data_IF_791946908259
#
_entry.id   IF_791946908259
#
_cell.length_a   1.000
_cell.length_b   1.000
_cell.length_c   1.000
_cell.angle_alpha   90.00
_cell.angle_beta   90.00
_cell.angle_gamma   90.00
#
_symmetry.space_group_name_H-M   'P 1'
#
loop_
_entity.id
_entity.type
_entity.pdbx_description
1 polymer ?
#
# COMPACT_ATOMS: atom_id res chain seq x y z
N UNK A 1 15.78 2.72 3.77
CA UNK A 1 15.15 1.33 3.66
C UNK A 1 14.78 0.58 5.22
N UNK A 2 13.33 0.28 4.98
CA UNK A 2 12.76 -0.14 6.28
C UNK A 2 12.54 -1.65 5.82
N UNK A 3 12.87 -2.23 6.67
CA UNK A 3 12.26 -4.01 6.34
C UNK A 3 11.38 -4.15 7.56
N UNK A 4 10.20 -4.79 7.58
CA UNK A 4 9.13 -5.28 8.20
C UNK A 4 10.08 -6.45 9.17
N UNK A 5 9.33 -6.08 10.27
CA UNK A 5 9.71 -7.31 11.51
C UNK A 5 8.22 -8.31 11.61
N UNK A 6 9.39 -9.11 12.26
CA UNK A 6 8.30 -10.68 12.60
C UNK A 6 6.64 -9.85 13.35
N UNK A 7 7.03 -8.62 14.48
CA UNK A 7 5.74 -7.81 14.90
C UNK A 7 4.89 -7.51 14.49
N UNK A 8 5.34 -7.43 12.91
CA UNK A 8 4.55 -6.17 12.05
C UNK A 8 3.44 -7.34 11.36
N UNK A 9 3.61 -8.35 11.32
CA UNK A 9 3.21 -9.51 10.75
C UNK A 9 2.37 -10.46 11.45
N UNK A 10 2.59 -10.63 12.55
CA UNK A 10 2.49 -11.86 13.25
C UNK A 10 0.30 -11.91 13.24
N UNK A 11 0.11 -10.75 13.81
CA UNK A 11 -1.15 -10.57 13.88
C UNK A 11 -1.89 -10.68 12.98
N UNK A 12 -1.54 -10.59 11.80
CA UNK A 12 -2.25 -10.34 10.19
C UNK A 12 -3.21 -11.62 9.72
N UNK A 13 -3.50 -12.74 10.06
CA UNK A 13 -4.12 -13.73 10.07
C UNK A 13 -5.04 -13.38 10.83
N UNK A 14 -5.06 -13.52 11.94
CA UNK A 14 -6.07 -13.40 13.26
C UNK A 14 -6.79 -12.15 12.94
N UNK A 15 -6.72 -11.68 12.64
CA UNK A 15 -7.29 -9.67 12.34
C UNK A 15 -7.58 -9.06 11.57
N UNK A 16 -7.48 -10.21 10.14
CA UNK A 16 -8.04 -9.69 9.02
C UNK A 16 -8.80 -9.13 8.83
N UNK A 17 -10.34 -10.10 9.45
CA UNK A 17 -11.49 -9.93 9.11
C UNK A 17 -11.81 -8.46 9.75
N UNK A 18 -11.29 -7.99 10.89
CA UNK A 18 -11.59 -6.94 12.02
C UNK A 18 -10.91 -5.57 12.29
N UNK A 19 -9.87 -5.86 10.82
CA UNK A 19 -9.44 -4.68 10.17
C UNK A 19 -10.08 -4.51 8.73
N UNK A 20 -10.68 -5.15 8.26
CA UNK A 20 -11.40 -5.11 6.94
C UNK A 20 -13.31 -4.29 7.66
N UNK A 21 -13.32 -4.87 8.45
CA UNK A 21 -14.13 -3.80 9.06
C UNK A 21 -14.43 -2.84 9.47
N UNK A 22 -12.87 -2.34 10.05
CA UNK A 22 -12.97 -1.32 10.13
C UNK A 22 -12.64 -0.80 9.57
N UNK A 23 -12.06 -1.14 7.91
CA UNK A 23 -11.64 -0.56 6.98
C UNK A 23 -13.09 0.35 5.82
N UNK A 24 -13.77 -0.82 5.42
CA UNK A 24 -15.09 -0.39 5.35
C UNK A 24 -15.75 0.56 6.11
N UNK A 25 -15.45 0.56 7.40
CA UNK A 25 -16.28 1.36 8.46
C UNK A 25 -15.79 2.93 8.21
N UNK A 26 -14.33 3.19 7.88
CA UNK A 26 -13.41 4.10 7.40
C UNK A 26 -13.63 4.81 6.44
N UNK A 27 -13.62 4.30 4.99
CA UNK A 27 -13.61 4.10 3.32
C UNK A 27 -15.08 3.87 2.62
N UNK A 28 -15.67 2.70 3.77
CA UNK A 28 -16.89 2.97 3.02
C UNK A 28 -16.91 1.60 1.49
N UNK A 29 -15.92 0.91 1.57
CA UNK A 29 -15.26 0.13 0.51
C UNK A 29 -14.64 -1.01 1.34
N UNK A 30 -14.66 -2.16 1.05
CA UNK A 30 -13.59 -3.47 0.76
C UNK A 30 -12.45 -2.91 0.59
N UNK A 31 -11.19 -3.87 1.18
CA UNK A 31 -9.98 -3.96 0.50
C UNK A 31 -9.54 -3.95 -0.98
N UNK A 32 -10.18 -5.11 -1.30
CA UNK A 32 -10.37 -6.01 -2.63
C UNK A 32 -10.98 -4.31 -3.81
N UNK A 33 -12.13 -3.62 -3.03
CA UNK A 33 -12.57 -3.12 -4.28
C UNK A 33 -11.20 -1.48 -4.25
N UNK A 34 -11.11 -1.24 -3.07
CA UNK A 34 -10.20 -0.12 -3.23
C UNK A 34 -8.87 -0.42 -4.03
N UNK A 35 -8.49 -2.03 -3.81
CA UNK A 35 -7.37 -2.28 -5.06
C UNK A 35 -7.39 -1.81 -6.17
N UNK A 36 -9.02 -2.90 -6.49
CA UNK A 36 -9.20 -2.66 -7.86
C UNK A 36 -9.25 -1.25 -8.50
N UNK A 37 -9.69 -0.24 -7.93
CA UNK A 37 -10.00 0.86 -7.93
C UNK A 37 -8.71 1.38 -8.33
N UNK A 38 -7.62 1.34 -7.85
CA UNK A 38 -6.48 1.93 -7.53
C UNK A 38 -5.63 1.34 -8.37
N UNK A 39 -5.74 0.69 -8.77
CA UNK A 39 -5.45 -0.22 -10.60
C UNK A 39 -6.14 0.24 -11.60
N UNK A 40 -7.31 1.06 -11.75
CA UNK A 40 -8.29 1.11 -12.72
C UNK A 40 -9.16 -0.34 -13.13
N UNK A 41 -9.18 -1.28 -12.33
CA UNK A 41 -9.68 -2.71 -12.70
C UNK A 41 -11.56 -2.34 -12.89
N UNK A 42 -12.06 -2.15 -14.26
CA UNK A 42 -13.19 -2.18 -13.93
C UNK A 42 -14.04 -3.08 -14.36
N UNK A 43 -13.67 -4.46 -14.70
CA UNK A 43 -14.45 -5.85 -14.81
C UNK A 43 -13.73 -6.59 -13.75
N UNK A 44 -14.66 -7.56 -13.58
CA UNK A 44 -14.29 -8.91 -12.46
C UNK A 44 -13.25 -9.81 -13.04
N UNK A 45 -12.29 -10.26 -12.69
CA UNK A 45 -11.32 -11.11 -13.79
C UNK A 45 -11.38 -11.99 -12.54
N UNK A 46 -11.19 -12.98 -13.25
CA UNK A 46 -11.30 -14.37 -12.96
C UNK A 46 -9.64 -14.21 -11.93
N UNK A 47 -10.00 -15.22 -11.03
CA UNK A 47 -9.09 -15.40 -9.87
C UNK A 47 -8.25 -16.06 -10.72
N UNK A 48 -6.68 -15.72 -10.17
CA UNK A 48 -5.76 -16.90 -10.63
C UNK A 48 -5.03 -17.60 -9.49
N UNK A 49 -4.80 -18.97 -9.48
CA UNK A 49 -4.19 -19.23 -8.50
C UNK A 49 -2.65 -18.73 -8.26
N UNK A 50 -2.34 -18.59 -6.88
CA UNK A 50 -1.01 -17.53 -6.98
C UNK A 50 -0.18 -18.66 -5.88
N UNK A 51 1.30 -18.41 -5.97
CA UNK A 51 1.91 -18.86 -5.09
C UNK A 51 2.66 -17.85 -4.34
N UNK A 52 2.94 -17.68 -3.20
CA UNK A 52 3.59 -17.43 -2.05
C UNK A 52 5.01 -17.94 -1.70
N UNK A 53 6.46 -17.56 -2.14
CA UNK A 53 7.71 -18.32 -2.05
C UNK A 53 8.65 -17.37 -1.48
N UNK A 54 8.88 -18.21 -0.44
CA UNK A 54 10.34 -17.74 0.59
C UNK A 54 11.15 -17.28 -0.14
N UNK A 55 12.21 -16.54 0.17
CA UNK A 55 13.70 -15.67 -0.41
C UNK A 55 14.57 -15.71 0.64
N UNK A 56 15.71 -16.19 0.60
CA UNK A 56 16.50 -16.14 1.22
C UNK A 56 17.95 -15.51 1.58
N UNK A 57 17.59 -14.99 0.00
CA UNK A 57 19.00 -13.94 -0.57
C UNK A 57 18.64 -12.34 0.69
N UNK A 58 20.04 -12.04 0.83
CA UNK A 58 20.49 -11.13 1.57
C UNK A 58 20.64 -11.46 3.18
N UNK A 59 19.51 -10.18 4.11
CA UNK A 59 18.93 -10.93 5.52
C UNK A 59 17.93 -11.81 5.56
N UNK A 60 17.90 -12.67 4.83
CA UNK A 60 17.14 -14.14 4.88
C UNK A 60 15.60 -13.87 4.76
N UNK A 61 15.07 -14.90 5.56
CA UNK A 61 13.69 -15.27 5.49
C UNK A 61 13.16 -13.85 6.71
N UNK A 62 12.06 -13.66 7.06
CA UNK A 62 11.05 -12.99 7.90
C UNK A 62 10.14 -14.12 8.30
N UNK A 63 10.05 -14.26 9.62
CA UNK A 63 9.16 -15.67 9.83
C UNK A 63 7.66 -15.49 9.66
N UNK A 64 6.97 -15.65 9.43
CA UNK A 64 5.68 -15.73 9.11
C UNK A 64 5.50 -15.12 7.86
N UNK A 65 5.76 -14.56 6.81
CA UNK A 65 5.74 -13.52 5.82
C UNK A 65 4.72 -14.21 5.11
N UNK A 66 5.70 -15.39 4.26
CA UNK A 66 4.19 -15.84 3.51
C UNK A 66 3.75 -16.50 3.87
N UNK A 67 3.17 -16.97 5.31
CA UNK A 67 2.07 -17.00 5.74
C UNK A 67 0.92 -15.63 5.77
N UNK A 68 1.71 -15.10 6.02
CA UNK A 68 0.60 -13.60 6.19
C UNK A 68 0.07 -13.07 4.33
N UNK A 69 1.25 -13.08 3.76
CA UNK A 69 1.06 -12.99 2.38
C UNK A 69 -0.17 -13.67 1.85
N UNK A 70 0.11 -15.23 2.17
CA UNK A 70 -1.02 -16.36 1.46
C UNK A 70 -2.48 -16.13 2.65
N UNK A 71 -2.36 -15.46 3.77
CA UNK A 71 -3.93 -15.11 4.70
C UNK A 71 -4.27 -14.21 4.04
N UNK A 72 -3.40 -13.05 3.42
CA UNK A 72 -4.76 -11.99 2.63
C UNK A 72 -4.79 -12.53 1.43
N UNK A 73 -4.31 -13.24 0.74
CA UNK A 73 -4.45 -13.52 -0.88
C UNK A 73 -5.82 -14.64 -0.31
N UNK A 74 -5.74 -15.24 0.52
CA UNK A 74 -6.93 -16.75 0.90
C UNK A 74 -8.14 -15.65 1.24
N UNK A 75 -8.05 -14.41 1.69
CA UNK A 75 -8.97 -13.44 2.37
C UNK A 75 -9.86 -13.19 1.26
N UNK A 76 -9.29 -12.76 0.13
CA UNK A 76 -9.69 -12.59 -1.11
C UNK A 76 -10.12 -13.77 -2.24
N UNK A 77 -10.36 -14.78 -1.12
CA UNK A 77 -10.51 -16.22 -2.08
C UNK A 77 -9.69 -16.66 -3.30
N UNK A 78 -8.73 -16.38 -3.09
CA UNK A 78 -7.52 -16.58 -4.05
C UNK A 78 -7.19 -17.85 -3.89
N UNK A 79 -7.05 -19.14 -4.55
CA UNK A 79 -6.18 -20.24 -4.44
C UNK A 79 -5.37 -19.77 -4.37
N UNK A 80 -4.59 -20.32 -2.52
CA UNK A 80 -2.93 -19.53 -2.37
C UNK A 80 -2.16 -20.91 -1.90
N UNK A 81 -1.25 -21.12 -2.54
CA UNK A 81 0.28 -22.01 -2.57
C UNK A 81 1.44 -20.93 -1.90
N UNK A 82 1.74 -21.79 -0.61
CA UNK A 82 2.73 -21.41 0.42
C UNK A 82 3.44 -22.27 -0.09
N UNK A 83 4.35 -21.79 -0.70
CA UNK A 83 6.50 -22.61 -1.02
C UNK A 83 6.39 -23.77 -0.19
N UNK A 84 6.76 -24.90 -0.41
CA UNK A 84 7.46 -25.86 0.93
C UNK A 84 8.83 -25.19 0.66
N UNK A 85 9.52 -25.15 -0.17
CA UNK A 85 10.68 -24.80 -0.96
C UNK A 85 11.10 -23.33 -1.22
N UNK A 86 12.25 -22.91 -1.32
CA UNK A 86 12.44 -21.32 -1.11
C UNK A 86 13.12 -21.01 -2.70
N UNK A 87 13.43 -19.72 -2.77
CA UNK A 87 14.22 -19.68 -3.70
C UNK A 87 13.73 -19.61 -5.47
N UNK A 88 14.98 -20.62 -6.08
CA UNK A 88 14.57 -20.79 -7.42
C UNK A 88 13.62 -22.29 -7.23
N UNK A 89 14.06 -23.00 -6.50
CA UNK A 89 12.89 -24.13 -6.02
C UNK A 89 11.25 -24.41 -5.69
N UNK A 90 11.93 -22.78 -5.01
CA UNK A 90 9.84 -22.80 -5.06
C UNK A 90 9.26 -22.27 -6.26
N UNK A 91 10.33 -21.60 -6.58
CA UNK A 91 9.70 -21.19 -7.87
C UNK A 91 9.07 -22.17 -8.96
N UNK A 92 9.86 -23.16 -9.11
CA UNK A 92 9.80 -24.36 -10.14
C UNK A 92 8.39 -25.08 -9.11
N UNK A 93 8.27 -25.30 -8.00
CA UNK A 93 7.26 -25.69 -7.01
C UNK A 93 6.14 -25.27 -7.55
N UNK A 94 5.78 -23.51 -8.06
CA UNK A 94 4.57 -23.32 -8.12
C UNK A 94 4.27 -22.90 -9.46
N UNK A 95 5.43 -23.03 -10.69
CA UNK A 95 5.22 -23.22 -11.73
C UNK A 95 4.67 -24.91 -11.86
N UNK A 96 5.08 -25.49 -11.42
CA UNK A 96 4.71 -27.02 -11.81
C UNK A 96 3.12 -27.20 -10.96
N UNK A 97 2.68 -26.31 -10.13
CA UNK A 97 1.89 -26.47 -9.27
C UNK A 97 0.56 -25.66 -10.28
N UNK A 98 0.81 -25.43 -11.66
CA UNK A 98 0.13 -24.16 -12.23
C UNK A 98 -0.57 -23.18 -12.03
N UNK A 99 0.59 -22.52 -10.68
CA UNK A 99 0.15 -21.36 -10.00
C UNK A 99 0.65 -20.02 -11.42
N UNK A 100 -0.38 -19.37 -11.52
CA UNK A 100 -0.39 -18.20 -12.50
C UNK A 100 0.28 -16.93 -12.28
N UNK A 101 0.31 -16.45 -10.88
CA UNK A 101 0.97 -15.43 -10.22
C UNK A 101 2.44 -16.19 -9.42
N UNK A 102 3.43 -15.48 -8.80
CA UNK A 102 4.26 -15.81 -7.20
C UNK A 102 4.26 -14.74 -6.81
N UNK A 103 4.10 -14.10 -5.66
CA UNK A 103 5.02 -13.71 -4.86
C UNK A 103 5.69 -13.70 -4.04
N UNK A 104 7.03 -12.81 -3.96
CA UNK A 104 8.39 -13.03 -3.85
C UNK A 104 9.09 -11.64 -3.32
N UNK A 105 9.82 -11.96 -2.18
CA UNK A 105 10.28 -10.59 -1.62
C UNK A 105 11.84 -11.09 -0.81
N UNK A 106 12.64 -9.89 -1.32
CA UNK A 106 14.01 -9.83 -0.93
C UNK A 106 13.71 -8.75 0.04
N UNK A 107 15.26 -8.30 0.54
CA UNK A 107 15.87 -6.65 1.01
C UNK A 107 15.22 -5.69 0.30
N UNK A 108 14.81 -5.72 -0.93
CA UNK A 108 15.16 -4.76 -1.73
C UNK A 108 14.33 -4.35 -3.03
N UNK A 109 13.11 -6.01 -2.85
CA UNK A 109 12.41 -5.96 -4.03
C UNK A 109 11.36 -6.63 -2.76
N UNK A 110 10.10 -6.44 -2.97
CA UNK A 110 8.88 -7.41 -3.09
C UNK A 110 8.29 -7.17 -4.23
N UNK A 111 7.77 -8.57 -4.72
CA UNK A 111 7.05 -8.19 -6.31
C UNK A 111 5.96 -9.37 -6.37
N UNK A 112 5.17 -9.22 -7.19
CA UNK A 112 4.50 -10.36 -7.91
C UNK A 112 4.13 -10.43 -9.03
N UNK A 113 4.79 -11.55 -9.45
CA UNK A 113 5.13 -12.14 -10.91
C UNK A 113 4.17 -13.17 -11.77
N UNK A 114 3.82 -12.65 -12.82
CA UNK A 114 3.55 -13.33 -13.75
C UNK A 114 4.28 -14.88 -13.95
N UNK A 115 4.24 -15.90 -13.65
CA UNK A 115 4.01 -17.30 -14.36
C UNK A 115 3.79 -18.09 -15.61
N UNK A 116 4.87 -17.59 -16.59
CA UNK A 116 4.51 -18.02 -18.13
C UNK A 116 3.93 -16.86 -18.52
N UNK A 117 3.76 -15.42 -18.15
CA UNK A 117 3.46 -14.55 -18.71
C UNK A 117 3.98 -13.07 -18.24
N UNK A 118 4.38 -12.31 -19.24
CA UNK A 118 5.39 -10.73 -18.83
C UNK A 118 4.41 -9.70 -17.79
N UNK A 119 3.80 -10.25 -17.04
CA UNK A 119 3.15 -9.49 -16.19
C UNK A 119 3.84 -9.24 -14.77
N UNK A 120 3.93 -7.79 -13.84
CA UNK A 120 4.33 -8.01 -12.99
C UNK A 120 3.80 -6.74 -11.65
N UNK A 121 4.31 -7.05 -10.82
CA UNK A 121 3.68 -5.63 -10.02
C UNK A 121 5.07 -5.15 -8.90
N UNK A 122 4.95 -4.02 -8.47
CA UNK A 122 5.98 -3.50 -7.41
C UNK A 122 4.88 -3.18 -6.18
N UNK A 123 5.72 -3.47 -5.39
CA UNK A 123 5.15 -2.99 -3.86
C UNK A 123 4.84 -1.32 -3.70
N UNK A 124 6.43 -0.60 -4.39
CA UNK A 124 6.25 0.63 -3.88
C UNK A 124 4.90 1.19 -4.71
N UNK A 125 4.86 0.56 -5.74
CA UNK A 125 3.92 1.39 -6.72
C UNK A 125 2.98 0.50 -6.16
N UNK A 126 2.02 -0.48 -5.86
CA UNK A 126 0.80 -0.53 -5.45
C UNK A 126 0.66 -0.14 -4.05
N UNK A 127 1.61 -0.50 -3.25
CA UNK A 127 1.21 0.60 -1.85
C UNK A 127 0.85 1.65 -2.01
N UNK A 128 1.72 2.61 -2.94
CA UNK A 128 1.30 4.14 -2.84
C UNK A 128 0.10 4.61 -3.75
N UNK A 129 -0.26 3.24 -4.14
CA UNK A 129 -1.64 3.89 -5.11
C UNK A 129 -3.00 2.97 -4.35
N UNK A 130 -2.84 2.05 -3.16
CA UNK A 130 -3.62 1.53 -2.49
C UNK A 130 -4.07 2.50 -1.79
N UNK A 131 -3.27 3.35 -0.77
CA UNK A 131 -3.26 4.15 0.52
C UNK A 131 -3.89 5.18 -0.40
N UNK A 132 -3.34 5.28 -1.19
CA UNK A 132 -3.92 6.87 -2.08
C UNK A 132 -5.47 6.64 -2.65
N UNK A 133 -5.99 5.47 -3.06
CA UNK A 133 -7.29 5.65 -3.66
C UNK A 133 -8.43 5.03 -2.15
N UNK A 134 -7.51 4.54 -0.88
CA UNK A 134 -8.53 4.61 0.12
C UNK A 134 -8.15 6.21 0.76
N UNK A 135 -7.16 6.79 0.79
CA UNK A 135 -8.16 8.07 1.19
C UNK A 135 -9.20 9.33 0.27
N UNK A 136 -8.94 8.68 -0.72
CA UNK A 136 -9.64 9.29 -1.59
C UNK A 136 -11.37 9.14 -1.52
N UNK A 137 -11.50 7.63 -1.03
CA UNK A 137 -13.04 7.10 -1.10
C UNK A 137 -13.36 7.49 0.21
N UNK A 138 -12.18 7.15 1.49
CA UNK A 138 -12.67 8.26 2.56
C UNK A 138 -12.74 9.13 2.52
N UNK A 139 -12.57 10.23 1.61
CA UNK A 139 -13.65 11.47 1.50
C UNK A 139 -14.78 11.49 1.17
N UNK A 140 -15.00 10.66 -0.21
CA UNK A 140 -16.10 10.48 -0.71
C UNK A 140 -17.10 10.13 -0.07
N UNK A 141 -17.26 8.91 0.97
CA UNK A 141 -17.92 8.67 1.76
C UNK A 141 -18.20 9.62 3.11
N UNK A 142 -17.24 10.85 2.75
CA UNK A 142 -17.81 11.90 4.19
C UNK A 142 -18.49 12.83 3.27
N UNK A 143 -18.69 12.46 2.32
CA UNK A 143 -19.52 13.51 1.13
C UNK A 143 -18.66 15.01 0.39
N UNK A 144 -16.94 14.85 0.52
CA UNK A 144 -16.38 15.49 -0.02
C UNK A 144 -15.36 14.89 -1.02
N UNK A 145 -15.25 16.00 -2.35
CA UNK A 145 -15.27 15.65 -3.46
C UNK A 145 -13.80 16.01 -3.25
N UNK A 146 -12.77 14.68 -3.72
CA UNK A 146 -11.55 14.95 -3.81
C UNK A 146 -10.83 15.96 -4.90
N UNK A 147 -11.54 16.66 -5.60
CA UNK A 147 -11.30 17.56 -7.06
C UNK A 147 -10.72 19.15 -6.46
N UNK A 148 -9.32 19.14 -6.47
CA UNK A 148 -8.75 20.69 -6.44
C UNK A 148 -8.00 20.44 -4.56
N UNK A 149 -8.90 19.58 -3.80
CA UNK A 149 -8.12 19.08 -2.61
C UNK A 149 -6.62 18.94 -2.55
N UNK A 150 -6.26 19.43 -1.27
CA UNK A 150 -4.06 19.45 -1.18
C UNK A 150 -4.54 18.28 -0.11
N UNK A 151 -3.57 17.44 -0.73
CA UNK A 151 -3.29 16.42 0.18
C UNK A 151 -1.23 16.59 0.23
N UNK A 152 -1.43 16.33 1.75
CA UNK A 152 -0.03 16.00 1.98
C UNK A 152 0.71 14.67 1.89
N UNK A 153 1.29 14.35 1.28
CA UNK A 153 2.06 13.47 1.20
C UNK A 153 3.96 13.65 1.69
N UNK A 154 4.00 13.12 2.75
CA UNK A 154 5.38 12.69 3.51
C UNK A 154 6.12 11.47 3.10
N UNK A 155 7.39 11.78 2.27
CA UNK A 155 8.13 11.21 1.75
C UNK A 155 7.76 10.73 0.02
N UNK A 156 8.95 10.92 -0.46
CA UNK A 156 8.79 11.28 -1.63
C UNK A 156 9.86 9.78 -2.44
N UNK A 157 9.75 8.82 -1.52
CA UNK A 157 10.42 7.44 -2.45
C UNK A 157 9.53 6.59 -3.36
N UNK A 158 9.43 5.34 -3.80
CA UNK A 158 8.41 4.44 -4.23
C UNK A 158 6.99 4.65 -4.22
N UNK A 159 6.38 4.86 -2.78
CA UNK A 159 5.80 4.43 -2.43
C UNK A 159 4.71 6.25 -2.33
N UNK A 160 5.36 6.76 -2.07
CA UNK A 160 4.90 8.07 -2.00
C UNK A 160 5.01 8.87 -3.32
N UNK A 161 5.95 8.40 -4.64
CA UNK A 161 5.82 9.06 -5.89
C UNK A 161 4.38 8.25 -6.19
N UNK A 162 4.30 7.03 -6.11
CA UNK A 162 3.16 6.43 -6.68
C UNK A 162 1.32 7.02 -6.35
N UNK A 163 1.48 7.17 -4.89
CA UNK A 163 0.84 8.20 -3.96
C UNK A 163 -0.02 9.36 -4.59
N UNK A 164 1.25 10.22 -4.84
CA UNK A 164 1.34 11.51 -5.53
C UNK A 164 0.83 11.96 -7.29
N UNK A 165 0.91 10.47 -7.77
CA UNK A 165 0.77 10.32 -9.16
C UNK A 165 -1.08 9.79 -8.97
N UNK A 166 -1.21 8.81 -8.26
CA UNK A 166 -2.94 8.52 -7.87
C UNK A 166 -3.55 9.66 -7.58
N UNK A 167 -3.39 11.01 -6.72
CA UNK A 167 -4.10 11.65 -6.23
C UNK A 167 -4.32 12.51 -7.70
N UNK A 168 -3.36 13.47 -8.35
CA UNK A 168 -3.19 13.99 -9.29
C UNK A 168 -4.20 13.22 -10.28
N UNK A 169 -4.29 12.27 -10.96
CA UNK A 169 -5.17 11.36 -11.53
C UNK A 169 -6.48 11.66 -11.26
N UNK A 170 -6.64 11.74 -9.69
CA UNK A 170 -8.00 11.96 -9.51
C UNK A 170 -8.15 13.63 -9.08
N UNK A 171 -7.49 14.11 -9.85
CA UNK A 171 -7.50 16.11 -10.27
C UNK A 171 -7.60 16.71 -8.29
N UNK A 172 -6.55 15.57 -7.43
CA UNK A 172 -6.48 16.74 -6.47
C UNK A 172 -5.45 17.33 -6.44
N UNK A 173 -5.09 17.73 -5.53
CA UNK A 173 -3.49 18.74 -5.73
C UNK A 173 -2.16 17.71 -4.65
N UNK A 174 -1.80 17.14 -5.18
CA UNK A 174 -0.55 16.38 -3.89
C UNK A 174 0.27 17.67 -4.08
N UNK A 175 0.63 17.91 -1.91
CA UNK A 175 1.75 18.57 -2.00
C UNK A 175 2.72 17.76 -1.47
N UNK A 176 4.31 17.59 -1.88
CA UNK A 176 5.26 16.55 -1.31
C UNK A 176 6.40 17.40 -0.58
N UNK A 177 6.31 16.43 0.46
CA UNK A 177 7.43 16.53 1.44
C UNK A 177 8.41 15.33 1.38
N UNK A 178 9.34 15.82 1.78
CA UNK A 178 10.68 14.87 1.88
C UNK A 178 11.87 15.32 2.59
N UNK A 179 12.36 14.50 3.75
CA UNK A 179 13.96 14.84 3.99
C UNK A 179 14.50 15.99 2.95
N UNK A 180 14.64 15.41 1.77
CA UNK A 180 15.49 15.59 0.55
C UNK A 180 14.56 16.75 -0.21
N UNK A 181 14.15 17.97 -0.08
CA UNK A 181 13.51 19.02 -0.87
C UNK A 181 14.08 19.08 -1.79
N UNK A 182 15.31 18.86 -2.34
CA UNK A 182 15.28 18.31 -4.40
C UNK A 182 14.17 16.81 -4.33
N UNK A 183 14.23 15.99 -3.54
CA UNK A 183 13.38 15.16 -4.26
C UNK A 183 11.73 15.48 -4.54
N UNK A 184 11.63 15.80 -3.03
CA UNK A 184 10.29 17.16 -3.25
C UNK A 184 9.70 17.56 -4.26
N UNK A 185 10.70 18.82 -4.81
CA UNK A 185 10.76 19.45 -5.48
C UNK A 185 10.64 18.48 -7.39
N UNK A 186 11.76 17.42 -7.14
CA UNK A 186 11.80 17.20 -8.55
C UNK A 186 10.46 16.29 -8.96
N UNK A 187 9.54 15.49 -8.06
CA UNK A 187 8.33 14.73 -8.37
C UNK A 187 7.19 16.08 -8.35
N UNK A 188 7.56 16.87 -7.45
CA UNK A 188 5.99 17.81 -7.91
C UNK A 188 6.39 18.21 -9.32
N UNK A 189 7.79 18.82 -9.80
CA UNK A 189 7.88 18.93 -11.21
C UNK A 189 7.40 18.12 -12.36
N UNK A 190 7.46 16.56 -11.77
CA UNK A 190 6.37 15.80 -13.20
C UNK A 190 5.00 16.02 -12.86
N UNK A 191 4.46 16.53 -11.97
CA UNK A 191 2.74 16.29 -11.80
C UNK A 191 2.14 17.35 -12.50
N UNK A 192 1.55 17.47 -12.82
CA UNK A 192 0.37 19.38 -13.22
C UNK A 192 -0.18 19.03 -11.57
N UNK A 193 -0.35 20.63 -11.53
CA UNK A 193 -1.22 20.92 -10.38
C UNK A 193 -0.71 20.34 -8.81
N UNK A 194 0.49 20.28 -8.75
CA UNK A 194 1.34 19.97 -7.73
C UNK A 194 2.44 20.69 -6.87
N UNK A 195 2.46 20.79 -5.40
CA UNK A 195 3.31 21.50 -5.20
C UNK A 195 4.37 20.96 -3.97
N UNK A 196 5.65 21.02 -3.68
CA UNK A 196 5.86 20.64 -2.72
C UNK A 196 6.31 21.92 -1.46
N UNK A 197 6.67 21.49 -0.43
CA UNK A 197 6.91 21.72 1.14
C UNK A 197 8.40 21.63 1.58
N UNK A 198 9.30 22.02 2.07
CA UNK A 198 10.14 22.03 3.18
C UNK A 198 9.67 21.05 3.90
N UNK A 199 10.99 20.39 4.83
CA UNK A 199 10.92 19.66 5.76
C UNK A 199 11.28 20.52 7.10
N UNK A 200 10.51 20.76 7.74
CA UNK A 200 9.86 19.79 8.53
C UNK A 200 8.35 20.17 7.90
N UNK A 201 7.61 18.63 7.45
CA UNK A 201 6.29 19.55 6.88
C UNK A 201 5.39 20.19 7.69
N UNK A 202 4.57 21.37 7.42
CA UNK A 202 4.12 22.16 8.27
C UNK A 202 2.56 21.04 8.48
N UNK A 203 2.12 19.42 9.09
CA UNK A 203 1.02 18.98 9.03
C UNK A 203 -0.21 19.81 9.32
N UNK A 204 -0.41 20.38 10.27
CA UNK A 204 -1.37 21.22 10.81
C UNK A 204 -2.02 22.07 9.89
N UNK A 205 -1.75 22.26 8.43
CA UNK A 205 -2.74 22.70 7.64
C UNK A 205 -3.58 21.88 6.55
N UNK A 206 -3.03 20.74 7.07
CA UNK A 206 -3.47 20.14 5.60
C UNK A 206 -4.84 18.91 6.64
N UNK A 207 -5.78 18.61 6.19
CA UNK A 207 -7.13 17.76 6.41
C UNK A 207 -6.51 16.40 5.50
N UNK A 208 -5.34 16.43 4.92
CA UNK A 208 -5.67 15.33 4.41
C UNK A 208 -4.11 14.65 4.05
N UNK A 209 -3.15 13.29 4.71
CA UNK A 209 -2.17 13.33 5.01
C UNK A 209 -1.93 12.05 4.20
N UNK A 210 -0.90 11.87 3.45
CA UNK A 210 -0.52 10.20 3.09
C UNK A 210 0.92 10.56 3.74
N UNK A 211 1.26 9.50 4.59
CA UNK A 211 2.48 8.86 5.13
C UNK A 211 3.69 7.62 4.50
N UNK A 212 3.95 8.11 3.75
CA UNK A 212 5.66 6.94 2.79
C UNK A 212 6.48 6.97 3.85
N UNK A 213 6.92 7.71 5.08
CA UNK A 213 7.92 7.83 5.37
C UNK A 213 8.48 6.39 6.49
N UNK A 214 9.29 6.49 7.02
CA UNK A 214 9.89 4.93 7.72
C UNK A 214 10.08 5.98 9.07
N UNK A 215 9.43 6.90 9.55
CA UNK A 215 9.84 7.72 11.02
C UNK A 215 8.46 7.25 11.53
N UNK A 216 8.74 6.56 12.94
CA UNK A 216 7.59 6.72 13.85
C UNK A 216 6.92 7.98 14.34
N UNK A 217 5.74 7.79 15.17
CA UNK A 217 5.55 8.67 16.11
C UNK A 217 5.87 10.52 16.12
N UNK A 218 6.13 10.70 14.99
CA UNK A 218 6.40 12.33 14.68
C UNK A 218 5.27 13.39 14.43
N UNK A 219 4.00 12.46 14.28
CA UNK A 219 2.71 13.16 14.39
C UNK A 219 2.02 12.88 15.47
N UNK A 220 1.78 13.93 16.34
CA UNK A 220 1.16 14.22 17.25
C UNK A 220 -0.33 14.58 17.52
N UNK A 221 -1.25 14.40 18.57
CA UNK A 221 -2.43 14.84 18.25
C UNK A 221 -2.74 16.42 18.14
N UNK A 222 -1.80 16.87 18.44
CA UNK A 222 -1.62 18.96 18.26
C UNK A 222 -1.40 18.62 16.49
N UNK A 223 -1.48 18.18 15.80
CA UNK A 223 -1.04 17.85 14.46
C UNK A 223 -2.65 17.95 13.60
N UNK A 224 -3.29 17.42 14.30
CA UNK A 224 -4.67 16.44 13.84
C UNK A 224 -5.91 17.21 14.64
N UNK A 225 -6.65 17.31 13.98
CA UNK A 225 -8.24 17.38 13.66
C UNK A 225 -9.16 16.51 14.03
N UNK A 226 -10.27 16.23 14.49
CA UNK A 226 -11.17 15.15 14.34
C UNK A 226 -11.46 14.93 12.78
N UNK A 227 -10.97 15.90 11.95
CA UNK A 227 -11.97 15.74 10.26
C UNK A 227 -10.52 15.25 9.65
N UNK A 228 -9.40 15.31 10.31
CA UNK A 228 -8.02 14.83 9.74
C UNK A 228 -8.07 13.75 9.33
N UNK A 229 -7.87 13.19 7.81
CA UNK A 229 -7.90 11.82 7.44
C UNK A 229 -6.47 11.48 7.53
N UNK A 230 -5.55 10.38 7.79
CA UNK A 230 -4.25 10.40 7.52
C UNK A 230 -4.46 8.50 6.98
N UNK A 231 -4.07 8.61 5.94
CA UNK A 231 -3.34 7.41 4.95
C UNK A 231 -1.86 6.69 5.40
N UNK A 232 -1.64 5.83 6.25
CA UNK A 232 -0.35 6.01 6.72
C UNK A 232 0.70 4.17 6.30
N UNK A 233 0.77 4.11 4.97
CA UNK A 233 1.80 3.04 4.68
C UNK A 233 2.80 2.78 5.45
N UNK A 234 3.70 4.08 5.46
CA UNK A 234 4.89 3.90 6.27
C UNK A 234 4.82 3.22 7.26
N UNK A 235 6.30 1.89 7.83
CA UNK A 235 6.53 1.59 8.60
C UNK A 235 7.67 1.50 9.06
N UNK A 236 7.82 2.43 10.44
CA UNK A 236 6.35 2.24 11.80
C UNK A 236 5.30 3.26 11.66
N UNK A 237 4.27 3.44 11.88
CA UNK A 237 3.36 4.23 11.70
C UNK A 237 3.92 5.53 12.01
N UNK A 238 4.20 6.68 11.66
CA UNK A 238 4.08 8.30 11.71
C UNK A 238 3.38 8.48 12.76
N UNK A 239 2.06 8.35 13.27
CA UNK A 239 1.16 8.71 14.39
C UNK A 239 1.06 7.67 15.41
N UNK A 240 1.26 8.70 16.38
CA UNK A 240 1.46 8.82 17.84
C UNK A 240 0.16 8.18 18.42
N UNK A 241 0.09 7.55 19.10
CA UNK A 241 -1.44 6.24 19.68
C UNK A 241 -2.48 7.65 19.85
N UNK A 242 -1.86 8.64 20.80
CA UNK A 242 -3.09 9.97 20.97
C UNK A 242 -3.47 10.41 19.94
N UNK A 243 -2.41 10.63 18.66
CA UNK A 243 -3.23 10.83 17.45
C UNK A 243 -3.97 9.98 16.54
N UNK A 244 -4.36 8.36 16.88
CA UNK A 244 -4.51 7.72 16.21
C UNK A 244 -5.65 7.52 16.63
N UNK A 245 -6.45 8.20 18.00
CA UNK A 245 -7.73 8.30 18.47
C UNK A 245 -8.09 9.68 18.34
N UNK A 246 -7.46 10.58 18.03
CA UNK A 246 -8.23 11.74 17.83
C UNK A 246 -8.24 11.60 16.46
N UNK A 247 -8.13 11.13 15.33
CA UNK A 247 -8.23 10.92 13.86
C UNK A 247 -8.70 9.87 13.17
N UNK A 248 -8.92 9.98 11.94
CA UNK A 248 -9.27 8.87 11.01
C UNK A 248 -7.67 8.28 10.44
N UNK A 249 -7.01 7.37 11.04
CA UNK A 249 -5.65 6.65 10.30
C UNK A 249 -6.34 5.58 9.64
N UNK A 250 -6.04 5.61 8.44
CA UNK A 250 -5.76 4.14 7.66
C UNK A 250 -4.51 3.77 7.49
N UNK A 251 -4.03 2.48 8.52
CA UNK A 251 -3.05 2.05 8.83
C UNK A 251 -3.09 0.05 8.85
N UNK A 252 -2.20 -0.08 7.88
CA UNK A 252 -1.85 -1.82 7.77
C UNK A 252 -0.58 -1.91 7.04
N UNK A 253 0.39 -3.00 7.76
CA UNK A 253 1.44 -3.31 7.32
C UNK A 253 2.14 -3.70 6.12
N UNK A 254 0.87 -4.85 4.95
CA UNK A 254 0.97 -5.58 4.35
C UNK A 254 -0.10 -5.72 3.65
N UNK A 255 -1.35 -5.87 4.25
CA UNK A 255 -2.59 -6.05 3.67
C UNK A 255 -3.03 -5.44 2.07
N UNK A 256 -3.15 -4.21 1.94
CA UNK A 256 -3.33 -3.77 0.98
C UNK A 256 -2.42 -3.10 -0.11
N UNK A 257 -1.42 -3.56 0.31
CA UNK A 257 0.18 -3.41 -1.07
C UNK A 257 -0.71 -4.63 -1.59
N UNK A 258 -0.05 -5.68 -0.68
CA UNK A 258 -0.08 -7.54 -1.48
C UNK A 258 -1.87 -7.29 -2.02
N UNK A 259 -2.84 -7.02 -1.98
CA UNK A 259 -4.39 -6.83 -2.40
C UNK A 259 -3.93 -6.45 -3.71
N UNK A 260 -3.94 -4.72 -3.79
CA UNK A 260 -2.81 -3.77 -5.10
C UNK A 260 -2.25 -4.54 -6.04
N UNK A 261 -1.19 -5.43 -5.32
CA UNK A 261 -0.13 -5.65 -6.06
C UNK A 261 -0.80 -7.34 -7.11
N UNK A 262 -2.11 -7.47 -6.65
CA UNK A 262 -2.84 -9.10 -7.02
C UNK A 262 -3.31 -8.53 -8.09
N UNK A 263 -4.14 -7.29 -7.82
CA UNK A 263 -5.27 -6.45 -8.74
C UNK A 263 -4.37 -6.18 -9.84
N UNK A 264 -3.04 -5.77 -9.96
CA UNK A 264 -2.79 -5.28 -11.04
C UNK A 264 -2.12 -6.22 -11.90
N UNK A 265 -1.46 -7.05 -11.10
CA UNK A 265 -1.09 -8.52 -12.26
C UNK A 265 -2.15 -8.91 -12.93
N UNK A 266 -3.83 -8.85 -12.08
CA UNK A 266 -4.95 -9.57 -13.07
C UNK A 266 -5.22 -8.49 -13.99
N UNK A 267 -4.69 -6.62 -14.00
CA UNK A 267 -5.55 -6.53 -14.70
C UNK A 267 -4.60 -6.52 -15.90
N UNK A 268 -3.15 -6.48 -15.77
CA UNK A 268 -2.21 -7.07 -16.88
C UNK A 268 -2.40 -8.44 -17.63
N UNK A 269 -2.53 -9.66 -16.58
CA UNK A 269 -3.19 -10.51 -17.85
C UNK A 269 -4.55 -10.62 -18.77
N UNK A 270 -5.02 -9.17 -18.49
CA UNK A 270 -6.45 -9.30 -19.67
C UNK A 270 -5.95 -8.31 -20.36
N UNK A 271 -4.68 -7.67 -20.59
CA UNK A 271 -4.38 -6.99 -21.95
C UNK A 271 -3.70 -7.56 -22.90
#
# INVERSE_FOLDING_TARGET
MSRLLESDIDLIETQLQDYEDLFIRQTGCTMEEIAQKAVGLTVNSKRVKTAVISVTSGLGMITGFSQAVGAILRHLRVETLIGEKTDVAGLQQAYLSKCGIAFLADDYVCAALGIGSAVHSDNGWATGRGFAAAIIEAMRKQGINPLQERVLIIGAGPVGEAAAHYIAEQQGIPVICDLDDNKAASLAATLDQSAWVSAPAPIRQFTYIIDAGTTGDFITAEDFTEKTILAAPGMPCGATVAAREKAMVIHNPLELGIITMYFDCLKQLED
#
